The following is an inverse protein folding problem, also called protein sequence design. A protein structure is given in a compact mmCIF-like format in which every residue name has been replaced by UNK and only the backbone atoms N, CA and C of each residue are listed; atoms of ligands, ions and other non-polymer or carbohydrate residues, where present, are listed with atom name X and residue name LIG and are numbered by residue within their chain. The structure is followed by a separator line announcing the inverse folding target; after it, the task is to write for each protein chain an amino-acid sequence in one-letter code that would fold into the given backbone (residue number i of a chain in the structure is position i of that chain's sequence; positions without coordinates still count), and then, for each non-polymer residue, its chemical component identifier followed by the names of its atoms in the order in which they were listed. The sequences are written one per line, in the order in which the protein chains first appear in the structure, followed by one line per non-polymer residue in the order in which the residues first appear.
data_IF_626651736594
#
_entry.id   IF_626651736594
#
_cell.length_a   1.000
_cell.length_b   1.000
_cell.length_c   1.000
_cell.angle_alpha   90.00
_cell.angle_beta   90.00
_cell.angle_gamma   90.00
#
_symmetry.space_group_name_H-M   'P 1'
#
loop_
_entity.id
_entity.type
_entity.pdbx_description
1 polymer ?
#
# COMPACT_ATOMS: atom_id res chain seq x y z
N UNK A 1 0.11 -3.01 13.53
CA UNK A 1 -0.33 -2.94 12.15
C UNK A 1 -0.03 -1.61 11.82
N UNK A 2 0.39 -1.12 10.85
CA UNK A 2 1.30 0.02 10.83
C UNK A 2 0.61 1.50 9.96
N UNK A 3 1.54 1.95 9.31
CA UNK A 3 1.62 3.44 8.60
C UNK A 3 1.59 2.95 7.36
N UNK A 4 0.71 3.40 6.13
CA UNK A 4 0.71 3.05 4.44
C UNK A 4 0.54 4.18 3.95
N UNK A 5 1.85 4.27 2.76
CA UNK A 5 1.70 5.57 2.23
C UNK A 5 0.70 5.13 1.01
N UNK A 6 -0.11 5.84 0.36
CA UNK A 6 -1.14 6.07 -0.62
C UNK A 6 -1.30 7.22 -1.51
N UNK A 7 -1.77 6.78 -2.48
CA UNK A 7 -2.28 7.95 -3.76
C UNK A 7 -0.82 9.13 -3.94
N UNK A 8 0.07 7.99 -3.80
CA UNK A 8 1.73 8.59 -4.36
C UNK A 8 1.58 8.74 -5.96
N UNK A 9 1.60 10.31 -6.47
CA UNK A 9 2.02 10.49 -7.99
C UNK A 9 3.73 10.58 -8.00
N UNK A 10 4.46 9.58 -8.43
CA UNK A 10 5.81 9.79 -8.84
C UNK A 10 6.46 10.40 -9.62
N UNK A 11 5.47 11.51 -10.39
CA UNK A 11 5.71 12.64 -10.83
C UNK A 11 6.25 14.12 -10.41
N UNK A 12 5.49 13.70 -9.10
CA UNK A 12 5.76 14.81 -8.07
C UNK A 12 6.97 14.91 -7.11
N UNK A 13 7.80 15.34 -7.73
CA UNK A 13 9.35 15.30 -6.77
C UNK A 13 9.49 15.37 -5.21
N UNK A 14 8.23 16.99 -4.89
CA UNK A 14 8.40 16.56 -3.28
C UNK A 14 7.19 15.13 -2.72
N UNK A 15 6.85 14.05 -3.41
CA UNK A 15 6.64 13.26 -2.84
C UNK A 15 8.03 12.44 -2.33
N UNK A 16 8.46 12.65 -3.02
CA UNK A 16 9.59 11.33 -2.56
C UNK A 16 10.82 12.17 -1.32
N UNK A 17 10.35 13.87 -1.36
CA UNK A 17 11.32 13.75 0.15
C UNK A 17 10.11 13.63 1.27
N UNK A 18 8.75 13.61 0.97
CA UNK A 18 7.87 13.48 2.47
C UNK A 18 7.97 12.11 2.27
N UNK A 19 8.23 11.04 1.52
CA UNK A 19 8.51 9.72 1.66
C UNK A 19 9.59 9.77 2.61
N UNK A 20 11.11 10.11 2.37
CA UNK A 20 11.87 10.29 3.45
C UNK A 20 11.65 10.49 4.79
N UNK A 21 10.87 11.45 4.91
CA UNK A 21 10.56 12.52 6.36
C UNK A 21 9.15 11.52 6.90
N UNK A 22 8.61 10.78 6.60
CA UNK A 22 7.53 9.76 6.71
C UNK A 22 8.20 8.70 7.46
N UNK A 23 9.22 8.30 6.61
CA UNK A 23 9.93 6.77 6.73
C UNK A 23 10.56 7.03 8.15
N UNK A 24 11.40 8.18 8.16
CA UNK A 24 12.13 8.30 9.22
C UNK A 24 11.36 8.54 10.49
N UNK A 25 9.99 9.04 10.50
CA UNK A 25 9.12 9.47 11.80
C UNK A 25 8.59 7.94 12.30
N UNK A 26 8.19 7.29 11.15
CA UNK A 26 7.24 6.18 11.62
C UNK A 26 8.01 4.68 11.55
N UNK A 27 9.21 4.83 10.75
CA UNK A 27 10.40 3.78 11.01
C UNK A 27 9.60 2.09 10.68
N UNK A 28 10.01 1.75 11.57
CA UNK A 28 9.66 -0.24 11.36
C UNK A 28 7.70 -0.72 11.41
N UNK A 29 7.37 0.70 11.90
CA UNK A 29 5.60 0.60 11.79
C UNK A 29 5.22 1.11 10.18
N UNK A 30 6.15 1.38 9.55
CA UNK A 30 5.36 1.87 8.04
C UNK A 30 5.62 0.73 7.19
N UNK A 31 4.48 0.69 5.93
CA UNK A 31 4.21 -0.22 4.85
C UNK A 31 5.83 -0.07 4.24
N UNK A 32 6.40 -1.54 3.75
CA UNK A 32 7.32 -1.27 2.74
C UNK A 32 6.38 -0.92 1.11
N UNK A 33 5.16 -1.05 1.39
CA UNK A 33 4.32 -1.35 0.08
C UNK A 33 3.42 0.58 0.04
N UNK A 34 3.90 0.72 -1.36
CA UNK A 34 3.21 1.98 -1.84
C UNK A 34 2.24 1.84 -2.72
N UNK A 35 1.11 2.33 -2.07
CA UNK A 35 -0.29 2.25 -3.15
C UNK A 35 -0.18 4.05 -3.90
N UNK A 36 0.11 3.60 -5.51
CA UNK A 36 0.19 4.78 -6.40
C UNK A 36 -1.24 5.32 -6.55
N UNK A 37 -1.58 6.92 -7.21
CA UNK A 37 -2.52 6.71 -8.06
C UNK A 37 -2.81 5.87 -9.10
N UNK A 38 -3.68 5.24 -9.48
CA UNK A 38 -3.92 4.71 -10.72
C UNK A 38 -5.47 5.22 -11.30
N UNK A 39 -5.90 5.87 -12.41
CA UNK A 39 -7.00 6.22 -13.00
C UNK A 39 -7.85 4.68 -12.85
N UNK A 40 -7.11 3.82 -13.14
CA UNK A 40 -8.26 2.19 -12.64
C UNK A 40 -8.65 2.28 -11.40
N UNK A 41 -7.53 2.75 -10.18
CA UNK A 41 -8.51 2.61 -8.90
C UNK A 41 -9.38 3.75 -8.78
N UNK A 42 -8.98 5.27 -9.25
CA UNK A 42 -10.09 5.96 -8.68
C UNK A 42 -11.21 5.99 -9.98
N UNK A 43 -11.14 5.07 -10.94
CA UNK A 43 -12.56 4.19 -11.57
C UNK A 43 -13.55 3.32 -10.81
N UNK A 44 -12.38 2.40 -10.35
CA UNK A 44 -13.38 1.11 -9.43
C UNK A 44 -14.11 1.59 -8.74
N UNK A 45 -14.17 2.53 -7.79
CA UNK A 45 -15.76 3.05 -6.90
C UNK A 45 -16.71 3.24 -7.79
N UNK A 46 -16.61 3.97 -8.90
CA UNK A 46 -17.51 4.02 -9.57
C UNK A 46 -18.33 2.85 -10.42
N UNK A 47 -17.73 1.79 -10.83
CA UNK A 47 -17.61 0.29 -11.70
C UNK A 47 -17.91 -0.49 -10.70
N UNK A 48 -18.40 -0.12 -8.93
CA UNK A 48 -18.54 -1.50 -8.06
C UNK A 48 -18.09 -2.66 -8.21
N UNK A 49 -16.78 -2.12 -8.85
CA UNK A 49 -15.81 -3.88 -9.37
C UNK A 49 -14.25 -3.97 -8.82
N UNK A 50 -14.64 -4.88 -7.89
CA UNK A 50 -12.59 -4.51 -6.93
C UNK A 50 -12.04 -4.42 -7.86
N UNK A 51 -10.81 -3.89 -7.28
CA UNK A 51 -9.51 -3.54 -8.33
C UNK A 51 -8.72 -4.76 -9.07
N UNK A 52 -9.08 -6.04 -8.78
CA UNK A 52 -8.74 -7.03 -8.92
C UNK A 52 -9.61 -7.87 -10.47
N UNK A 53 -10.56 -7.27 -10.04
CA UNK A 53 -11.73 -7.94 -11.10
C UNK A 53 -11.71 -6.87 -12.08
N UNK A 54 -11.40 -5.44 -11.94
CA UNK A 54 -11.60 -4.18 -12.78
C UNK A 54 -10.04 -4.50 -14.10
N UNK A 55 -8.92 -4.66 -13.03
CA UNK A 55 -7.98 -4.34 -13.23
C UNK A 55 -7.04 -4.97 -12.48
N UNK A 56 -6.87 -6.59 -13.16
CA UNK A 56 -5.85 -7.58 -12.63
C UNK A 56 -4.59 -7.34 -12.93
N UNK A 57 -3.97 -6.66 -13.73
CA UNK A 57 -2.54 -6.33 -14.39
C UNK A 57 -2.33 -5.43 -13.89
N UNK A 58 -3.04 -3.83 -13.39
CA UNK A 58 -2.59 -2.50 -13.09
C UNK A 58 -2.15 -2.93 -11.67
N UNK A 59 -1.05 -2.13 -12.02
CA UNK A 59 -0.18 -1.64 -10.68
C UNK A 59 -0.76 -1.44 -9.47
N UNK A 60 -1.70 -0.70 -9.42
CA UNK A 60 -2.71 -1.30 -8.34
C UNK A 60 -2.99 -2.26 -7.67
N UNK A 61 -3.45 -3.25 -8.62
CA UNK A 61 -3.88 -4.68 -8.28
C UNK A 61 -2.70 -5.22 -7.72
N UNK A 62 -1.19 -4.81 -7.97
CA UNK A 62 -0.08 -5.68 -7.56
C UNK A 62 0.21 -5.18 -6.32
N UNK A 63 -0.12 -3.74 -6.12
CA UNK A 63 0.82 -2.81 -4.86
C UNK A 63 -0.27 -3.52 -3.93
N UNK A 64 -1.72 -4.19 -4.27
CA UNK A 64 -2.53 -4.32 -3.23
C UNK A 64 -2.28 -5.37 -2.51
N UNK A 65 -1.62 -6.76 -4.14
CA UNK A 65 -1.38 -7.79 -2.96
C UNK A 65 -0.07 -7.83 -2.00
N UNK A 66 0.85 -7.07 -2.60
CA UNK A 66 1.94 -6.66 -1.93
C UNK A 66 1.80 -6.26 -0.37
N UNK A 67 0.57 -5.43 -0.12
CA UNK A 67 0.09 -4.66 0.86
C UNK A 67 -0.59 -5.97 1.67
N UNK A 68 -1.02 -6.24 1.06
CA UNK A 68 -1.74 -7.84 1.76
C UNK A 68 -0.78 -8.90 1.99
N UNK A 69 0.36 -9.29 1.51
CA UNK A 69 1.00 -10.07 1.82
C UNK A 69 2.01 -9.27 3.06
N UNK A 70 1.98 -8.14 3.72
CA UNK A 70 2.65 -7.82 4.54
C UNK A 70 1.96 -7.46 5.87
N UNK A 71 0.24 -7.54 5.68
CA UNK A 71 -0.34 -7.07 6.72
C UNK A 71 -0.12 -8.75 7.35
N UNK A 72 -0.31 -9.97 6.61
CA UNK A 72 -0.35 -11.19 6.75
C UNK A 72 0.79 -11.41 7.79
N UNK A 73 2.01 -11.22 7.02
CA UNK A 73 2.74 -11.33 7.60
C UNK A 73 2.97 -10.33 9.28
N UNK A 74 3.03 -8.99 9.28
CA UNK A 74 2.87 -8.47 10.12
C UNK A 74 2.12 -9.10 11.47
N UNK A 75 0.37 -9.60 11.07
CA UNK A 75 -0.42 -10.43 11.95
C UNK A 75 0.21 -11.60 12.40
N UNK A 76 0.74 -12.26 11.88
CA UNK A 76 1.67 -13.80 12.08
C UNK A 76 2.77 -13.70 13.52
N UNK A 77 3.13 -12.06 12.93
CA UNK A 77 4.49 -11.80 13.96
C UNK A 77 3.97 -11.11 15.08
N UNK A 78 2.81 -10.67 15.03
CA UNK A 78 2.44 -10.28 16.48
C UNK A 78 1.29 -11.28 16.97
N UNK A 79 1.15 -12.72 16.85
CA UNK A 79 0.69 -13.74 17.46
C UNK A 79 2.01 -13.96 18.68
N UNK A 80 2.05 -13.63 19.71
CA UNK A 80 3.26 -14.54 20.49
C UNK A 80 2.96 -16.00 20.35
N UNK A 81 4.43 -16.78 19.92
CA UNK A 81 4.48 -18.20 20.23
C UNK A 81 3.67 -18.32 21.76
N UNK A 82 2.66 -19.42 21.52
CA UNK A 82 2.45 -20.13 22.70
C UNK A 82 3.11 -21.39 22.67
N UNK A 83 3.87 -21.49 23.47
CA UNK A 83 4.62 -22.42 23.82
C UNK A 83 4.34 -24.33 23.38
#
# INVERSE_FOLDING_TARGET
LGVLITMIDDRLTFARDIKGDVSDLFGDIMFKTVIHRSVRLEESPAYRKNIFDHAPRSRGSEEFIQLTQEIIERCRNSSPTHS
#
